data_IF_071824073172
#
_entry.id   IF_071824073172
#
_cell.length_a   1.000
_cell.length_b   1.000
_cell.length_c   1.000
_cell.angle_alpha   90.00
_cell.angle_beta   90.00
_cell.angle_gamma   90.00
#
_symmetry.space_group_name_H-M   'P 1'
#
loop_
_entity.id
_entity.type
_entity.pdbx_description
1 polymer ?
#
# COMPACT_ATOMS: atom_id res chain seq x y z
N UNK A 1 -2.77 8.71 5.54
CA UNK A 1 -3.61 8.50 4.14
C UNK A 1 -5.12 7.83 4.39
N UNK A 2 -5.88 8.74 5.66
CA UNK A 2 -7.07 8.31 5.72
C UNK A 2 -8.08 8.40 4.46
N UNK A 3 -8.00 9.44 3.69
CA UNK A 3 -8.28 9.48 2.64
C UNK A 3 -8.52 8.30 1.33
N UNK A 4 -7.61 7.12 1.78
CA UNK A 4 -7.75 6.25 0.50
C UNK A 4 -9.09 5.83 0.52
N UNK A 5 -9.99 5.14 1.32
CA UNK A 5 -11.81 5.68 0.68
C UNK A 5 -12.00 6.55 -0.66
N UNK A 6 -11.60 7.26 -0.49
CA UNK A 6 -11.78 8.75 -0.48
C UNK A 6 -11.27 9.03 -2.02
N UNK A 7 -9.99 8.32 -2.31
CA UNK A 7 -9.41 8.88 -3.28
C UNK A 7 -9.22 7.50 -4.12
N UNK A 8 -10.05 6.39 -3.80
CA UNK A 8 -10.79 5.47 -4.47
C UNK A 8 -11.99 6.33 -5.71
N UNK A 9 -12.52 7.26 -5.07
CA UNK A 9 -13.59 7.82 -5.88
C UNK A 9 -13.27 8.93 -7.06
N UNK A 10 -12.27 10.02 -6.71
CA UNK A 10 -11.69 11.04 -6.80
C UNK A 10 -10.51 11.60 -7.24
N UNK A 11 -9.37 10.25 -6.92
CA UNK A 11 -8.50 10.48 -7.13
C UNK A 11 -7.53 11.73 -6.08
N UNK A 12 -6.10 11.70 -5.95
CA UNK A 12 -5.79 13.01 -5.66
C UNK A 12 -5.88 13.90 -6.30
N UNK A 13 -5.73 15.21 -5.31
CA UNK A 13 -6.11 16.58 -6.05
C UNK A 13 -5.68 16.68 -7.03
N UNK A 14 -6.57 17.69 -7.90
CA UNK A 14 -5.66 18.16 -9.32
C UNK A 14 -5.85 16.72 -10.19
N UNK A 15 -6.23 15.99 -10.21
CA UNK A 15 -6.11 14.75 -10.98
C UNK A 15 -7.69 14.16 -11.40
N UNK A 16 -8.20 13.94 -12.30
CA UNK A 16 -9.96 13.53 -12.54
C UNK A 16 -9.76 11.70 -13.10
N UNK A 17 -11.06 10.82 -12.80
CA UNK A 17 -10.96 9.61 -12.96
C UNK A 17 -11.56 8.87 -11.14
N UNK A 18 -11.79 7.85 -11.36
CA UNK A 18 -12.40 7.07 -10.44
C UNK A 18 -11.99 5.38 -10.55
N UNK A 19 -11.87 5.10 -9.85
CA UNK A 19 -11.22 3.19 -10.07
C UNK A 19 -12.43 2.56 -9.68
N UNK A 20 -13.91 2.98 -9.88
CA UNK A 20 -14.91 2.15 -9.88
C UNK A 20 -15.75 2.52 -11.36
N UNK A 21 -15.05 3.03 -12.51
CA UNK A 21 -15.22 3.53 -13.59
C UNK A 21 -14.63 2.87 -14.74
N UNK A 22 -14.97 1.85 -15.62
CA UNK A 22 -14.34 1.15 -16.59
C UNK A 22 -13.98 2.25 -17.38
N UNK A 23 -14.13 3.38 -17.73
CA UNK A 23 -13.69 4.19 -18.93
C UNK A 23 -12.56 5.26 -18.19
N UNK A 24 -12.65 5.20 -17.00
CA UNK A 24 -11.22 5.78 -16.15
C UNK A 24 -10.22 5.75 -17.26
N UNK A 25 -9.46 7.36 -17.32
CA UNK A 25 -8.03 7.34 -17.67
C UNK A 25 -6.96 7.02 -16.73
N UNK A 26 -7.39 6.21 -15.89
CA UNK A 26 -6.52 5.01 -14.83
C UNK A 26 -6.36 4.12 -15.24
N UNK A 27 -6.88 3.31 -16.46
CA UNK A 27 -6.91 2.14 -17.20
C UNK A 27 -6.38 1.87 -18.57
N UNK A 28 -5.93 1.24 -18.84
CA UNK A 28 -5.81 0.62 -20.34
C UNK A 28 -7.21 -0.14 -20.57
N UNK A 29 -7.88 0.39 -21.75
CA UNK A 29 -8.84 -0.18 -22.74
C UNK A 29 -9.44 -1.97 -22.09
N UNK A 30 -8.25 -2.66 -22.35
CA UNK A 30 -8.11 -4.36 -21.92
C UNK A 30 -8.30 -4.54 -20.66
N UNK A 31 -7.98 -3.54 -19.89
CA UNK A 31 -8.32 -3.63 -17.85
C UNK A 31 -9.83 -3.31 -17.99
N UNK A 32 -10.91 -2.90 -18.72
CA UNK A 32 -12.49 -2.50 -18.57
C UNK A 32 -13.19 -4.26 -17.60
N UNK A 33 -12.49 -5.29 -18.13
CA UNK A 33 -13.48 -5.94 -17.75
C UNK A 33 -13.23 -6.49 -16.33
N UNK A 34 -12.24 -6.05 -15.64
CA UNK A 34 -11.20 -6.60 -14.73
C UNK A 34 -12.12 -5.22 -13.35
N UNK A 35 -11.50 -4.23 -13.53
CA UNK A 35 -12.76 -3.05 -13.18
C UNK A 35 -14.06 -2.99 -12.87
N UNK A 36 -14.96 -3.59 -13.95
CA UNK A 36 -16.13 -4.30 -13.59
C UNK A 36 -16.54 -5.48 -12.96
N UNK A 37 -15.73 -5.72 -13.15
CA UNK A 37 -15.47 -7.86 -12.18
C UNK A 37 -15.21 -7.30 -10.70
N UNK A 38 -13.90 -6.56 -10.78
CA UNK A 38 -13.82 -6.49 -8.91
C UNK A 38 -14.36 -5.28 -8.12
N UNK A 39 -15.48 -4.04 -8.99
CA UNK A 39 -16.16 -3.54 -8.65
C UNK A 39 -18.15 -4.28 -7.99
N UNK A 40 -18.03 -5.18 -8.95
CA UNK A 40 -19.13 -6.24 -8.66
C UNK A 40 -18.72 -7.09 -7.11
N UNK A 41 -17.61 -7.50 -7.55
CA UNK A 41 -17.07 -8.46 -5.89
C UNK A 41 -16.81 -7.43 -5.03
N UNK A 42 -16.26 -5.87 -4.80
CA UNK A 42 -17.04 -5.19 -3.79
C UNK A 42 -18.36 -5.00 -3.33
N UNK A 43 -19.20 -4.42 -4.22
CA UNK A 43 -20.54 -4.52 -4.40
C UNK A 43 -20.72 -5.62 -3.37
N UNK A 44 -20.81 -6.49 -4.08
CA UNK A 44 -21.33 -8.04 -3.17
C UNK A 44 -20.80 -7.89 -1.56
N UNK A 45 -19.32 -7.90 -1.50
CA UNK A 45 -19.04 -7.80 -0.24
C UNK A 45 -19.51 -6.93 0.66
N UNK A 46 -19.58 -5.50 0.28
CA UNK A 46 -20.45 -4.49 0.80
C UNK A 46 -21.49 -4.97 1.45
N UNK A 47 -22.59 -5.37 0.15
CA UNK A 47 -24.00 -6.39 0.49
C UNK A 47 -24.15 -7.16 1.89
N UNK A 48 -23.16 -8.20 1.29
CA UNK A 48 -22.28 -9.09 2.37
C UNK A 48 -22.58 -8.67 4.39
N UNK A 49 -21.72 -7.68 4.16
CA UNK A 49 -21.76 -7.04 5.53
C UNK A 49 -22.47 -6.20 6.25
N UNK A 50 -23.15 -5.52 4.74
CA UNK A 50 -24.26 -4.73 5.56
C UNK A 50 -25.54 -5.83 5.46
N UNK A 51 -25.99 -6.78 5.47
CA UNK A 51 -26.69 -8.15 5.45
C UNK A 51 -26.32 -8.59 7.17
N UNK A 52 -24.90 -8.82 7.21
CA UNK A 52 -24.55 -9.59 8.58
C UNK A 52 -24.83 -8.24 9.59
N UNK A 53 -24.44 -6.94 9.44
CA UNK A 53 -24.98 -5.71 10.65
C UNK A 53 -26.69 -6.45 10.83
N UNK A 54 -27.53 -6.43 10.02
CA UNK A 54 -28.61 -6.57 10.32
C UNK A 54 -28.99 -8.25 11.21
N UNK A 55 -28.58 -9.14 10.64
CA UNK A 55 -28.56 -10.52 11.11
C UNK A 55 -27.72 -10.65 12.59
N UNK A 56 -26.56 -10.17 13.25
CA UNK A 56 -25.72 -10.49 14.49
C UNK A 56 -25.56 -8.91 14.95
N UNK A 57 -26.15 -7.82 14.45
CA UNK A 57 -26.00 -6.34 15.15
C UNK A 57 -24.88 -5.70 14.54
N UNK A 58 -24.67 -4.32 14.27
CA UNK A 58 -24.13 -3.45 13.95
C UNK A 58 -22.67 -3.22 14.36
N UNK A 59 -22.75 -3.54 15.91
CA UNK A 59 -21.32 -3.31 16.90
C UNK A 59 -20.59 -4.57 16.94
N UNK A 60 -21.04 -5.66 16.67
CA UNK A 60 -20.40 -7.00 16.57
C UNK A 60 -19.69 -7.08 15.29
N UNK A 61 -20.17 -6.51 14.38
CA UNK A 61 -19.81 -6.31 12.94
C UNK A 61 -18.47 -5.36 12.90
N UNK A 62 -18.77 -4.20 13.36
CA UNK A 62 -17.77 -3.06 14.02
C UNK A 62 -16.86 -3.75 14.74
N UNK A 63 -16.74 -4.81 15.75
CA UNK A 63 -15.55 -5.65 16.68
C UNK A 63 -14.92 -6.03 15.65
N UNK A 64 -15.69 -6.95 15.16
CA UNK A 64 -15.01 -8.30 13.99
C UNK A 64 -14.25 -7.34 12.71
N UNK A 65 -14.32 -6.39 12.46
CA UNK A 65 -14.30 -6.15 10.89
C UNK A 65 -14.04 -4.56 10.98
N UNK A 66 -14.56 -3.98 11.83
CA UNK A 66 -14.29 -2.18 11.16
C UNK A 66 -13.11 -2.06 12.13
N UNK A 67 -12.79 -2.37 13.94
CA UNK A 67 -11.98 -1.95 14.38
C UNK A 67 -10.27 -2.41 13.95
N UNK A 68 -10.59 -4.02 13.43
CA UNK A 68 -9.72 -4.59 13.02
C UNK A 68 -8.64 -4.00 11.90
N UNK A 69 -10.12 -3.43 10.42
CA UNK A 69 -9.54 -2.36 9.46
C UNK A 69 -9.23 -1.52 9.33
N UNK A 70 -9.73 -1.00 10.81
CA UNK A 70 -8.95 0.79 11.11
C UNK A 70 -7.67 0.80 11.46
N UNK A 71 -7.43 -0.19 12.62
CA UNK A 71 -5.89 -0.79 13.26
C UNK A 71 -4.86 -0.67 12.09
N UNK A 72 -5.74 -1.63 10.95
CA UNK A 72 -4.48 -2.20 9.83
C UNK A 72 -4.42 -1.23 9.18
N UNK A 73 -5.46 -0.07 8.57
CA UNK A 73 -5.43 1.28 7.96
C UNK A 73 -4.04 2.07 8.30
N UNK A 74 -4.13 2.30 9.75
CA UNK A 74 -3.39 3.32 10.37
C UNK A 74 -1.94 2.80 10.88
N UNK A 75 -1.63 1.31 10.68
CA UNK A 75 -0.53 0.94 10.60
C UNK A 75 0.26 0.89 9.61
N UNK A 76 -0.72 0.34 8.28
CA UNK A 76 -0.24 0.26 7.07
C UNK A 76 0.33 1.98 6.83
N UNK A 77 -0.81 2.70 7.10
CA UNK A 77 -0.14 4.35 6.84
C UNK A 77 1.08 5.17 7.28
N UNK A 78 1.60 4.45 8.96
CA UNK A 78 2.38 4.73 8.93
C UNK A 78 3.90 4.01 8.78
N UNK A 79 3.36 2.72 8.70
CA UNK A 79 5.11 2.16 7.92
C UNK A 79 5.27 2.63 6.57
N UNK A 80 4.21 2.67 5.97
CA UNK A 80 4.68 3.67 4.60
C UNK A 80 5.05 5.12 4.75
N UNK A 81 4.45 5.94 5.84
CA UNK A 81 5.01 7.30 6.13
C UNK A 81 6.56 7.08 6.36
N UNK A 82 6.97 6.15 7.50
CA UNK A 82 8.03 5.85 7.94
C UNK A 82 9.27 5.39 6.60
N UNK A 83 8.59 4.46 6.29
CA UNK A 83 9.81 4.09 4.97
C UNK A 83 9.78 4.91 3.54
N UNK A 84 9.07 5.66 3.94
CA UNK A 84 8.97 7.01 2.51
C UNK A 84 9.14 8.71 3.14
N UNK A 85 9.24 8.64 3.99
CA UNK A 85 9.84 10.19 5.07
C UNK A 85 11.38 9.87 5.66
N UNK A 86 12.40 10.23 5.48
CA UNK A 86 13.43 10.70 6.36
C UNK A 86 13.03 11.87 7.76
N UNK A 87 13.87 11.20 8.74
CA UNK A 87 13.75 12.51 9.66
C UNK A 87 15.16 14.06 9.16
N UNK A 88 16.10 13.56 9.19
CA UNK A 88 17.19 14.30 8.92
C UNK A 88 17.29 14.35 7.35
N UNK A 89 17.37 13.71 6.58
CA UNK A 89 17.07 13.31 4.81
C UNK A 89 15.99 13.69 4.02
N UNK A 90 15.74 14.60 3.97
CA UNK A 90 15.27 14.93 3.09
C UNK A 90 14.95 13.60 1.76
N UNK A 91 14.14 12.98 1.52
CA UNK A 91 13.98 11.72 0.26
C UNK A 91 13.67 12.47 -0.97
N UNK A 92 13.73 12.46 -2.03
CA UNK A 92 13.57 13.58 -3.11
C UNK A 92 12.48 12.57 -4.01
N UNK A 93 11.21 13.66 -3.90
CA UNK A 93 9.76 13.66 -4.54
C UNK A 93 9.46 13.53 -5.45
N UNK A 94 10.23 12.68 -6.43
CA UNK A 94 10.19 13.06 -8.22
C UNK A 94 8.61 12.75 -8.42
N UNK A 95 8.50 13.61 -9.44
CA UNK A 95 6.98 13.70 -10.18
C UNK A 95 6.78 13.87 -11.84
N UNK A 96 5.84 13.52 -12.36
CA UNK A 96 6.11 13.28 -13.79
C UNK A 96 6.49 13.15 -14.51
N UNK A 97 7.70 13.53 -15.50
CA UNK A 97 8.75 12.85 -16.27
C UNK A 97 9.51 12.45 -15.28
N UNK A 98 9.65 12.74 -14.72
CA UNK A 98 11.03 12.51 -13.19
C UNK A 98 10.79 11.03 -12.84
N UNK A 99 9.71 10.66 -12.40
CA UNK A 99 9.22 9.39 -11.68
C UNK A 99 9.47 8.33 -12.65
N UNK A 100 10.19 7.66 -11.92
CA UNK A 100 10.42 5.87 -12.44
C UNK A 100 10.00 5.37 -11.50
N UNK A 101 9.40 3.68 -11.74
CA UNK A 101 9.83 2.45 -10.59
C UNK A 101 10.67 2.20 -9.63
N UNK A 102 12.07 2.48 -10.63
CA UNK A 102 13.66 2.27 -9.80
C UNK A 102 13.49 3.56 -9.29
N UNK A 103 13.24 4.59 -9.27
CA UNK A 103 13.67 5.77 -8.86
C UNK A 103 12.90 5.91 -7.59
N UNK A 104 11.43 5.28 -7.88
CA UNK A 104 10.10 5.45 -6.46
C UNK A 104 11.40 4.58 -5.01
N UNK A 105 11.42 3.36 -5.83
CA UNK A 105 12.38 1.85 -4.80
C UNK A 105 13.02 2.88 -4.38
N UNK A 106 14.05 3.29 -4.99
CA UNK A 106 15.48 4.09 -4.28
C UNK A 106 15.26 4.99 -3.42
N UNK A 107 13.86 5.69 -3.54
CA UNK A 107 13.78 6.93 -2.45
C UNK A 107 12.96 6.31 -1.58
N UNK A 108 13.13 4.96 -1.14
CA UNK A 108 12.51 4.78 0.35
C UNK A 108 14.06 4.51 0.93
N UNK A 109 13.30 4.31 2.43
CA UNK A 109 14.39 3.65 3.67
C UNK A 109 14.13 2.66 4.53
N UNK A 110 15.13 1.99 4.90
CA UNK A 110 14.95 0.25 5.09
C UNK A 110 14.51 1.14 6.57
N UNK A 111 14.09 0.40 7.70
CA UNK A 111 14.12 0.62 8.88
C UNK A 111 13.21 -0.61 10.07
N UNK A 112 14.45 -0.74 10.89
CA UNK A 112 14.77 -1.52 12.35
C UNK A 112 13.62 -1.34 13.11
N UNK A 113 12.81 -2.27 13.15
CA UNK A 113 11.77 -1.59 14.18
C UNK A 113 12.61 -2.81 15.91
N UNK A 114 13.48 -3.03 16.00
CA UNK A 114 13.86 -3.96 16.85
C UNK A 114 13.28 -5.74 16.98
N UNK A 115 12.64 -5.80 17.92
CA UNK A 115 12.44 -7.36 18.86
C UNK A 115 11.49 -7.33 18.44
N UNK A 116 10.15 -6.20 17.54
CA UNK A 116 9.17 -6.46 16.27
C UNK A 116 9.28 -7.12 15.26
N UNK A 117 10.57 -6.74 14.62
CA UNK A 117 10.39 -6.86 13.30
C UNK A 117 10.38 -8.67 12.32
N UNK A 118 10.42 -9.44 13.26
CA UNK A 118 9.97 -10.98 13.14
C UNK A 118 8.54 -11.00 13.13
N UNK A 119 7.99 -10.18 13.83
CA UNK A 119 6.28 -9.94 14.20
C UNK A 119 5.78 -9.26 12.86
N UNK A 120 6.93 -8.87 12.27
CA UNK A 120 6.00 -7.73 10.83
C UNK A 120 6.97 -8.06 10.03
N UNK A 121 7.23 -9.52 9.99
CA UNK A 121 7.64 -10.21 8.99
C UNK A 121 8.82 -9.37 8.12
N UNK A 122 10.04 -8.51 8.80
CA UNK A 122 10.77 -8.21 7.89
C UNK A 122 10.71 -6.70 7.41
N UNK A 123 9.71 -6.56 7.39
CA UNK A 123 9.12 -5.29 6.60
C UNK A 123 9.70 -3.96 6.37
N UNK A 124 11.04 -4.05 7.06
CA UNK A 124 12.47 -3.20 7.06
C UNK A 124 13.16 -3.05 6.08
N UNK A 125 12.92 -3.87 5.24
CA UNK A 125 13.65 -4.34 3.72
C UNK A 125 13.09 -3.71 2.72
N UNK A 126 12.50 -2.62 2.88
CA UNK A 126 11.27 -2.25 1.84
C UNK A 126 12.05 -1.61 0.75
N UNK A 127 13.47 -1.46 0.67
CA UNK A 127 14.11 -0.85 -0.94
C UNK A 127 14.25 -2.15 -1.58
N UNK A 128 14.91 -3.39 -1.25
CA UNK A 128 15.14 -4.36 -1.43
C UNK A 128 13.51 -5.11 -2.02
N UNK A 129 12.64 -5.15 -1.34
CA UNK A 129 11.07 -5.18 -1.69
C UNK A 129 10.50 -5.08 -3.04
N UNK A 130 10.81 -3.36 -2.96
CA UNK A 130 10.19 -2.11 -4.38
C UNK A 130 11.16 -2.51 -5.17
N UNK A 131 12.47 -2.94 -5.13
CA UNK A 131 13.31 -3.25 -6.13
C UNK A 131 12.94 -4.31 -7.12
N UNK A 132 12.68 -5.37 -6.07
CA UNK A 132 12.83 -6.83 -6.41
C UNK A 132 11.15 -7.70 -5.72
N UNK A 133 10.14 -7.02 -5.96
CA UNK A 133 9.16 -7.54 -5.64
C UNK A 133 8.80 -8.97 -5.40
N UNK A 134 9.67 -9.72 -6.35
CA UNK A 134 9.14 -11.25 -6.94
C UNK A 134 10.25 -12.11 -5.77
N UNK A 135 11.20 -11.63 -4.72
CA UNK A 135 11.80 -12.25 -3.84
C UNK A 135 10.74 -12.28 -2.70
N UNK A 136 10.26 -13.36 -2.24
CA UNK A 136 9.65 -13.77 -1.43
C UNK A 136 10.25 -13.14 0.08
N UNK A 137 9.38 -12.87 1.45
CA UNK A 137 9.67 -12.11 2.77
C UNK A 137 10.99 -12.67 3.45
N UNK A 138 10.92 -14.22 3.32
CA UNK A 138 11.85 -14.96 4.14
C UNK A 138 13.28 -14.66 3.87
N UNK A 139 13.53 -14.33 2.06
CA UNK A 139 15.15 -14.17 1.54
C UNK A 139 15.33 -12.67 1.85
N UNK A 140 14.15 -11.72 2.17
CA UNK A 140 14.36 -10.00 2.00
C UNK A 140 15.80 -9.59 2.68
N UNK A 141 16.14 -10.52 3.88
CA UNK A 141 17.16 -10.15 4.46
C UNK A 141 18.31 -10.30 3.79
N UNK A 142 18.43 -11.40 3.50
CA UNK A 142 19.41 -12.11 2.94
C UNK A 142 19.75 -11.14 1.48
N UNK A 143 18.47 -10.88 0.97
CA UNK A 143 19.07 -10.05 -0.34
C UNK A 143 19.45 -8.63 -0.06
N UNK A 144 19.07 -7.91 1.24
CA UNK A 144 19.14 -6.90 1.74
C UNK A 144 20.54 -6.44 1.62
N UNK A 145 21.24 -8.02 2.87
CA UNK A 145 22.26 -8.19 3.16
C UNK A 145 23.24 -7.54 2.27
N UNK A 146 23.10 -8.58 0.64
CA UNK A 146 24.01 -9.13 -0.77
C UNK A 146 24.12 -7.56 -1.55
N UNK A 147 22.97 -6.97 -1.39
CA UNK A 147 22.47 -5.29 -1.82
C UNK A 147 23.58 -3.92 -0.83
N UNK A 148 23.38 -4.49 0.63
CA UNK A 148 23.99 -3.33 0.67
C UNK A 148 25.51 -2.74 0.51
N UNK A 149 26.49 -3.77 -0.60
CA UNK A 149 27.76 -3.27 -1.22
C UNK A 149 27.52 -2.54 -2.50
N UNK A 150 26.68 -2.80 -3.28
CA UNK A 150 26.42 -2.11 -4.06
C UNK A 150 25.49 -0.53 -4.06
N UNK A 151 24.40 -0.55 -2.98
CA UNK A 151 23.39 0.58 -3.04
C UNK A 151 24.20 1.44 -2.03
N UNK A 152 25.84 1.25 -1.38
CA UNK A 152 26.36 1.91 -0.74
C UNK A 152 25.65 2.43 0.79
N UNK A 153 25.97 3.74 1.05
CA UNK A 153 25.23 4.84 2.19
C UNK A 153 23.94 5.12 2.04
N UNK A 154 23.15 4.44 0.77
CA UNK A 154 22.46 4.56 0.27
C UNK A 154 21.05 3.39 0.35
N UNK A 155 21.33 2.48 0.86
CA UNK A 155 20.66 1.38 2.12
C UNK A 155 20.24 1.47 3.82
#
# INVERSE_FOLDING_TARGET
MLAYPIYLWSRSPGKSGSHFHPESDLFAPNERTDIITSTACWAVMVGLLVYLSFAMGPIQLLKLYGIPYWLFVMWLDLVTYLHHHGHDEKLLWYRGKERSYLRGGLTTLDRGYGWINNIHHDIGTHVILHLFPQIIHYHLIDATEAAKPVLGKYS
#
